data_IF_607788850654
#
_entry.id   IF_607788850654
#
_cell.length_a   1.000
_cell.length_b   1.000
_cell.length_c   1.000
_cell.angle_alpha   90.00
_cell.angle_beta   90.00
_cell.angle_gamma   90.00
#
_symmetry.space_group_name_H-M   'P 1'
#
loop_
_entity.id
_entity.type
_entity.pdbx_description
1 polymer ?
#
# COMPACT_ATOMS: atom_id res chain seq x y z
N UNK A 1 -20.75 65.07 15.92
CA UNK A 1 -20.34 64.43 16.11
C UNK A 1 -21.25 64.01 17.95
N UNK A 2 -21.21 62.35 17.76
CA UNK A 2 -20.99 61.15 16.92
C UNK A 2 -22.31 60.43 17.12
N UNK A 3 -22.84 59.25 16.42
CA UNK A 3 -22.06 58.18 16.71
C UNK A 3 -22.75 56.96 15.25
N UNK A 4 -21.44 56.95 14.57
CA UNK A 4 -21.73 55.83 13.43
C UNK A 4 -21.00 54.28 14.22
N UNK A 5 -22.66 53.36 13.91
CA UNK A 5 -22.46 52.08 14.82
C UNK A 5 -21.97 51.44 13.64
N UNK A 6 -20.31 51.14 13.42
CA UNK A 6 -19.72 50.37 12.69
C UNK A 6 -19.79 48.94 13.28
N UNK A 7 -20.60 48.30 11.80
CA UNK A 7 -20.06 46.57 11.51
C UNK A 7 -19.87 45.71 12.79
N UNK A 8 -21.23 44.70 13.02
CA UNK A 8 -20.73 43.43 13.40
C UNK A 8 -21.52 42.25 12.54
N UNK A 9 -20.52 41.74 12.23
CA UNK A 9 -19.62 40.97 11.15
C UNK A 9 -18.64 40.26 11.31
N UNK A 10 -18.27 39.59 12.25
CA UNK A 10 -17.02 38.81 11.57
C UNK A 10 -17.10 37.48 12.57
N UNK A 11 -17.86 36.49 12.35
CA UNK A 11 -17.49 34.95 13.02
C UNK A 11 -16.53 34.09 12.51
N UNK A 12 -15.51 34.25 13.62
CA UNK A 12 -14.35 33.45 13.02
C UNK A 12 -14.24 32.75 12.27
N UNK A 13 -13.42 32.26 10.95
CA UNK A 13 -13.65 31.74 10.19
C UNK A 13 -12.49 31.29 10.58
N UNK A 14 -12.22 30.06 11.63
CA UNK A 14 -11.61 29.04 11.86
C UNK A 14 -11.75 28.13 10.53
N UNK A 15 -10.49 27.70 9.80
CA UNK A 15 -10.61 27.15 8.66
C UNK A 15 -10.38 25.29 9.94
N UNK A 16 -11.89 24.70 9.53
CA UNK A 16 -11.70 23.02 9.73
C UNK A 16 -10.52 22.50 9.72
N UNK A 17 -10.37 21.35 10.82
CA UNK A 17 -9.17 20.80 10.14
C UNK A 17 -9.36 19.68 8.90
N UNK A 18 -8.22 19.57 8.15
CA UNK A 18 -7.96 18.85 6.92
C UNK A 18 -8.72 17.46 6.86
N UNK A 19 -9.73 17.05 6.96
CA UNK A 19 -9.62 15.64 6.73
C UNK A 19 -9.82 14.90 5.57
N UNK A 20 -9.06 14.38 4.69
CA UNK A 20 -9.10 12.76 3.88
C UNK A 20 -9.39 11.75 3.86
N UNK A 21 -10.00 11.20 2.99
CA UNK A 21 -10.48 9.29 3.45
C UNK A 21 -9.38 8.87 2.63
N UNK A 22 -8.94 8.10 1.75
CA UNK A 22 -8.07 6.92 1.08
C UNK A 22 -9.13 6.32 1.13
N UNK A 23 -9.39 5.50 -0.37
CA UNK A 23 -10.07 4.38 -0.69
C UNK A 23 -9.05 3.40 -2.08
N UNK A 24 -8.68 2.52 -1.57
CA UNK A 24 -7.37 1.55 -2.43
C UNK A 24 -8.43 0.56 -2.93
N UNK A 25 -8.77 0.34 -4.00
CA UNK A 25 -9.09 -1.05 -4.76
C UNK A 25 -8.33 -2.21 -4.94
N UNK A 26 -8.04 -3.08 -3.67
CA UNK A 26 -6.84 -4.59 -4.44
C UNK A 26 -7.60 -5.33 -5.29
N UNK A 27 -6.69 -5.76 -6.17
CA UNK A 27 -7.07 -6.79 -7.23
C UNK A 27 -6.67 -7.81 -7.64
N UNK A 28 -5.72 -8.38 -6.72
CA UNK A 28 -5.13 -9.95 -6.19
C UNK A 28 -5.55 -10.23 -4.91
N UNK A 29 -5.57 -11.61 -4.79
CA UNK A 29 -5.80 -12.19 -3.89
C UNK A 29 -4.42 -12.50 -3.08
N UNK A 30 -3.34 -11.96 -3.50
CA UNK A 30 -1.89 -11.75 -2.41
C UNK A 30 -1.83 -10.70 -1.92
N UNK A 31 -2.89 -9.72 -2.80
CA UNK A 31 -2.16 -8.17 -2.57
C UNK A 31 -3.92 -8.03 -0.89
N UNK A 32 -4.85 -8.92 -1.33
CA UNK A 32 -5.48 -8.67 -0.04
C UNK A 32 -5.18 -9.37 0.87
N UNK A 33 -4.41 -10.98 0.71
CA UNK A 33 -3.74 -11.47 1.87
C UNK A 33 -2.80 -10.94 2.59
N UNK A 34 -2.18 -10.22 1.69
CA UNK A 34 -1.06 -9.84 2.61
C UNK A 34 -1.71 -8.27 3.55
N UNK A 35 -2.57 -7.84 2.74
CA UNK A 35 -3.78 -6.75 3.68
C UNK A 35 -4.06 -7.59 4.80
N UNK A 36 -4.80 -8.68 4.86
CA UNK A 36 -5.19 -9.46 6.24
C UNK A 36 -4.43 -9.84 7.11
N UNK A 37 -3.03 -10.19 6.48
CA UNK A 37 -2.20 -10.70 7.75
C UNK A 37 -2.81 -12.39 7.76
N UNK A 38 -1.90 -13.00 8.55
CA UNK A 38 -2.77 -14.30 9.11
C UNK A 38 -2.64 -14.73 10.53
N UNK A 39 -3.78 -15.03 11.24
CA UNK A 39 -3.76 -14.52 12.15
C UNK A 39 -3.42 -16.12 12.85
N UNK A 40 -2.79 -16.47 14.12
CA UNK A 40 -3.40 -17.43 14.54
C UNK A 40 -4.35 -18.36 15.17
N UNK A 41 -5.06 -18.83 14.71
CA UNK A 41 -6.45 -19.20 15.35
C UNK A 41 -6.08 -20.48 16.34
N UNK A 42 -5.91 -19.56 17.40
CA UNK A 42 -6.28 -20.47 18.32
C UNK A 42 -7.13 -21.80 18.81
N UNK A 43 -8.40 -21.40 17.81
CA UNK A 43 -9.44 -22.63 18.25
C UNK A 43 -9.71 -23.85 17.11
N UNK A 44 -8.08 -24.13 16.62
CA UNK A 44 -7.90 -25.10 15.76
C UNK A 44 -7.03 -25.82 16.27
N UNK A 45 -7.01 -27.14 17.35
CA UNK A 45 -6.62 -27.78 18.52
C UNK A 45 -6.02 -28.62 17.64
N UNK A 46 -6.30 -28.76 16.23
CA UNK A 46 -6.07 -30.52 15.47
C UNK A 46 -4.64 -29.81 14.38
N UNK A 47 -4.69 -28.57 14.11
CA UNK A 47 -3.65 -28.12 12.80
C UNK A 47 -2.29 -27.66 13.74
N UNK A 48 -1.26 -28.10 13.60
CA UNK A 48 0.12 -27.45 13.33
C UNK A 48 0.33 -25.83 13.43
N UNK A 49 0.33 -25.24 14.96
CA UNK A 49 0.37 -24.07 14.64
C UNK A 49 1.19 -23.22 14.05
N UNK A 50 0.26 -22.96 12.80
CA UNK A 50 1.21 -21.84 11.90
C UNK A 50 1.86 -20.21 12.56
N UNK A 51 2.45 -19.97 12.15
CA UNK A 51 2.98 -18.95 12.99
C UNK A 51 1.86 -17.34 12.17
N UNK A 52 1.77 -16.23 13.57
CA UNK A 52 1.13 -15.21 12.90
C UNK A 52 2.24 -14.25 11.98
N UNK A 53 1.28 -14.06 10.39
CA UNK A 53 1.61 -13.07 9.25
C UNK A 53 1.27 -11.73 9.63
N UNK A 54 2.11 -10.72 10.16
CA UNK A 54 1.76 -9.28 10.38
C UNK A 54 0.87 -8.76 9.24
N UNK A 55 -0.45 -8.32 9.37
CA UNK A 55 -1.49 -7.47 8.06
C UNK A 55 -0.76 -5.67 8.20
N UNK A 56 -1.35 -5.75 6.94
CA UNK A 56 -0.56 -4.14 6.43
C UNK A 56 -1.52 -3.15 7.16
N UNK A 57 -2.67 -3.38 7.82
CA UNK A 57 -2.99 -2.43 8.76
C UNK A 57 -2.46 -2.22 9.99
N UNK A 58 -1.85 -3.14 10.80
CA UNK A 58 -0.52 -3.38 11.82
C UNK A 58 0.48 -3.26 11.83
N UNK A 59 1.37 -3.36 10.42
CA UNK A 59 2.43 -2.68 9.93
C UNK A 59 2.08 -1.45 9.81
N UNK A 60 1.08 -0.48 9.39
CA UNK A 60 0.99 0.87 9.07
C UNK A 60 0.82 1.49 10.44
N UNK A 61 0.36 0.33 11.88
CA UNK A 61 -0.44 1.06 12.90
C UNK A 61 0.89 1.23 13.60
N UNK A 62 2.35 0.44 13.26
CA UNK A 62 3.38 0.45 13.99
C UNK A 62 4.12 1.48 13.36
N UNK A 63 4.20 1.38 11.98
CA UNK A 63 4.68 2.97 11.54
C UNK A 63 4.40 4.34 12.40
N UNK A 64 3.13 4.15 12.36
CA UNK A 64 2.41 5.36 13.34
C UNK A 64 3.17 5.95 14.19
N UNK A 65 3.06 4.40 15.36
CA UNK A 65 3.73 4.53 16.36
C UNK A 65 5.00 4.79 16.50
N UNK A 66 5.69 4.06 15.70
CA UNK A 66 7.03 4.48 15.79
C UNK A 66 7.55 5.92 15.27
N UNK A 67 6.89 6.66 14.07
CA UNK A 67 6.90 8.08 14.36
C UNK A 67 6.35 8.92 15.36
N UNK A 68 5.14 8.58 16.17
CA UNK A 68 4.86 9.37 17.26
C UNK A 68 5.88 9.26 18.38
N UNK A 69 6.49 8.24 18.41
CA UNK A 69 7.79 8.15 19.74
C UNK A 69 9.02 8.46 19.42
N UNK A 70 8.92 8.52 17.78
CA UNK A 70 10.69 9.26 17.33
C UNK A 70 10.53 10.92 17.52
N UNK A 71 8.95 11.59 17.30
CA UNK A 71 8.98 12.95 17.62
C UNK A 71 9.19 13.05 19.24
N UNK A 72 8.93 11.89 20.32
CA UNK A 72 9.01 12.25 21.86
C UNK A 72 10.99 11.78 21.84
N UNK A 73 11.42 12.24 21.00
CA UNK A 73 13.12 11.61 21.13
C UNK A 73 13.45 10.33 21.45
N UNK A 74 12.47 9.57 21.17
CA UNK A 74 12.78 7.86 21.41
C UNK A 74 13.64 7.77 20.00
N UNK A 75 15.50 7.07 20.55
CA UNK A 75 16.45 7.35 19.52
C UNK A 75 16.00 5.57 18.89
N UNK A 76 15.48 4.93 19.58
CA UNK A 76 15.14 3.85 19.00
C UNK A 76 13.98 3.64 17.99
N UNK A 77 12.95 4.34 18.33
CA UNK A 77 12.25 4.83 17.42
C UNK A 77 12.56 5.31 16.05
N UNK A 78 13.73 6.65 16.37
CA UNK A 78 14.55 6.91 15.12
C UNK A 78 14.51 5.66 13.99
N UNK A 79 16.07 4.82 14.43
CA UNK A 79 16.69 3.99 13.77
C UNK A 79 15.36 2.97 13.47
N UNK A 80 14.63 2.20 13.85
CA UNK A 80 13.48 1.96 13.15
C UNK A 80 12.38 2.49 12.29
N UNK A 81 12.12 3.76 12.33
CA UNK A 81 12.44 4.77 11.15
C UNK A 81 13.33 4.22 10.23
N UNK A 82 14.26 4.55 10.26
CA UNK A 82 15.17 4.60 9.36
C UNK A 82 15.13 3.15 8.49
N UNK A 83 15.46 2.39 9.41
CA UNK A 83 15.21 1.25 8.92
C UNK A 83 13.95 0.81 8.19
N UNK A 84 12.89 1.10 8.04
CA UNK A 84 11.62 1.01 7.69
C UNK A 84 11.90 2.02 6.39
N UNK A 85 12.14 2.58 6.16
CA UNK A 85 12.20 3.52 5.12
C UNK A 85 13.20 2.98 4.48
N UNK A 86 14.19 2.14 4.61
CA UNK A 86 15.35 2.04 3.63
C UNK A 86 14.54 0.63 3.42
N UNK A 87 13.82 -0.34 3.94
CA UNK A 87 12.94 -1.15 3.62
C UNK A 87 12.23 -0.99 2.08
N UNK A 88 11.47 0.13 2.57
CA UNK A 88 9.81 0.03 1.99
C UNK A 88 10.93 0.84 0.42
N UNK A 89 11.96 1.78 0.34
CA UNK A 89 12.76 2.34 -0.79
C UNK A 89 12.97 0.74 -1.35
N UNK A 90 13.76 0.27 -0.60
CA UNK A 90 14.54 -1.12 -1.79
C UNK A 90 13.44 -2.04 -2.09
N UNK A 91 12.37 -2.17 -1.66
CA UNK A 91 11.20 -2.89 -1.69
C UNK A 91 10.48 -2.61 -2.82
N UNK A 92 10.42 -0.91 -3.77
CA UNK A 92 9.40 -0.26 -4.52
C UNK A 92 10.53 -0.46 -5.06
N UNK A 93 11.95 -0.28 -5.23
CA UNK A 93 12.85 -0.35 -6.39
C UNK A 93 12.69 -1.72 -6.69
N UNK A 94 12.80 -2.57 -6.01
CA UNK A 94 12.41 -4.16 -6.27
C UNK A 94 11.22 -4.46 -7.07
N UNK A 95 10.23 -4.39 -7.08
CA UNK A 95 8.79 -4.06 -7.49
C UNK A 95 9.18 -3.34 -9.16
N UNK A 96 9.41 -1.70 -8.73
CA UNK A 96 9.49 -0.77 -10.01
C UNK A 96 10.63 -2.28 -11.21
N UNK A 97 11.74 -2.80 -10.52
CA UNK A 97 12.50 -2.98 -11.29
C UNK A 97 11.99 -4.47 -12.21
N UNK A 98 11.11 -5.15 -11.18
CA UNK A 98 10.50 -6.39 -12.24
C UNK A 98 8.92 -5.53 -12.99
N UNK A 99 8.53 -4.61 -12.63
CA UNK A 99 7.48 -4.44 -13.73
C UNK A 99 8.54 -3.55 -14.93
N UNK A 100 9.31 -2.94 -14.96
CA UNK A 100 10.03 -2.83 -16.20
C UNK A 100 10.47 -3.89 -16.75
N UNK A 101 10.82 -4.48 -16.78
CA UNK A 101 10.91 -5.92 -17.04
C UNK A 101 9.82 -6.71 -18.27
N UNK A 102 8.83 -6.88 -17.59
CA UNK A 102 7.44 -7.46 -17.49
C UNK A 102 7.03 -6.35 -19.19
N UNK A 103 7.33 -4.75 -18.45
CA UNK A 103 6.92 -4.10 -19.45
C UNK A 103 7.54 -4.13 -20.97
N UNK A 104 9.04 -4.69 -20.83
CA UNK A 104 9.98 -4.92 -21.82
C UNK A 104 9.43 -5.67 -22.43
N UNK A 105 9.40 -6.76 -22.21
CA UNK A 105 8.47 -8.20 -22.82
C UNK A 105 7.41 -7.95 -23.19
N UNK A 106 6.13 -6.92 -22.86
CA UNK A 106 4.90 -6.60 -23.57
C UNK A 106 5.28 -5.82 -24.66
N UNK A 107 6.35 -4.86 -24.66
CA UNK A 107 7.01 -4.19 -25.64
C UNK A 107 7.48 -4.97 -27.22
N UNK A 108 7.84 -5.88 -26.80
CA UNK A 108 8.39 -6.95 -28.18
C UNK A 108 7.21 -7.29 -28.91
N UNK A 109 6.42 -7.59 -28.37
CA UNK A 109 4.77 -7.81 -29.16
C UNK A 109 4.85 -7.48 -30.46
N UNK A 110 4.31 -7.76 -31.54
CA UNK A 110 4.21 -7.86 -32.88
C UNK A 110 3.04 -6.28 -32.88
N UNK A 111 3.34 -5.73 -33.58
CA UNK A 111 2.46 -4.21 -33.42
C UNK A 111 0.81 -4.29 -33.96
N UNK A 112 0.86 -5.45 -34.31
CA UNK A 112 -0.93 -6.31 -34.50
C UNK A 112 -1.57 -6.55 -33.44
N UNK A 113 -0.92 -6.55 -32.30
CA UNK A 113 -1.59 -7.38 -30.69
C UNK A 113 -1.62 -5.89 -30.19
N UNK A 114 -2.99 -5.18 -29.95
CA UNK A 114 -2.85 -4.72 -28.53
C UNK A 114 -3.12 -5.17 -27.18
N UNK A 115 -2.96 -5.48 -25.97
CA UNK A 115 -3.31 -5.36 -24.93
C UNK A 115 -3.79 -4.52 -24.33
N UNK A 116 -5.25 -4.71 -23.60
CA UNK A 116 -5.84 -3.91 -23.02
C UNK A 116 -5.03 -3.88 -21.08
N UNK A 117 -5.70 -2.69 -20.65
CA UNK A 117 -5.12 -3.15 -19.15
C UNK A 117 -5.86 -4.32 -18.21
N UNK A 118 -4.83 -4.93 -17.44
CA UNK A 118 -5.74 -5.65 -16.94
C UNK A 118 -6.19 -5.16 -15.58
N UNK A 119 -7.58 -5.74 -14.81
CA UNK A 119 -8.44 -5.25 -13.83
C UNK A 119 -9.01 -6.91 -13.56
N UNK A 120 -9.14 -7.11 -11.82
CA UNK A 120 -10.26 -7.69 -11.71
C UNK A 120 -11.09 -7.35 -11.60
N UNK A 121 -12.44 -8.41 -12.16
CA UNK A 121 -14.08 -8.59 -11.67
C UNK A 121 -14.33 -7.89 -11.07
N UNK A 122 -14.04 -8.40 -9.54
CA UNK A 122 -14.36 -7.87 -8.33
C UNK A 122 -13.11 -7.71 -7.51
N UNK A 123 -12.85 -6.27 -7.76
CA UNK A 123 -11.31 -6.01 -6.94
C UNK A 123 -12.58 -5.04 -5.30
N UNK A 124 -11.65 -5.31 -4.26
CA UNK A 124 -12.20 -5.07 -2.99
C UNK A 124 -11.68 -3.78 -2.66
N UNK A 125 -12.74 -2.79 -2.72
CA UNK A 125 -12.15 -1.80 -1.68
C UNK A 125 -12.17 -1.36 -0.35
N UNK A 126 -11.04 -0.84 -0.27
CA UNK A 126 -10.56 -0.85 1.36
C UNK A 126 -10.50 0.61 1.82
N UNK A 127 -11.28 1.33 3.08
CA UNK A 127 -10.82 2.41 3.58
C UNK A 127 -9.41 2.38 3.99
N UNK A 128 -8.39 3.43 3.74
CA UNK A 128 -7.46 3.43 4.61
C UNK A 128 -6.54 4.22 5.19
N UNK A 129 -6.63 4.34 6.51
CA UNK A 129 -6.08 5.56 7.44
C UNK A 129 -4.77 5.38 7.84
N UNK A 130 -3.47 6.20 7.88
CA UNK A 130 -2.48 6.52 8.22
C UNK A 130 -2.12 7.87 9.00
N UNK A 131 -2.06 7.47 10.23
CA UNK A 131 -1.69 8.69 11.29
C UNK A 131 0.32 9.19 10.69
N UNK A 132 0.89 8.35 10.24
CA UNK A 132 1.96 9.19 9.41
C UNK A 132 2.56 8.92 7.96
N UNK A 133 3.02 9.73 7.34
CA UNK A 133 3.51 9.49 6.36
C UNK A 133 4.25 8.15 5.87
N UNK A 134 4.86 7.88 6.67
CA UNK A 134 5.61 6.53 6.74
C UNK A 134 4.81 5.29 6.48
N UNK A 135 3.10 5.43 7.12
CA UNK A 135 2.19 4.32 7.04
C UNK A 135 1.67 4.14 5.65
N UNK A 136 1.72 5.63 5.25
CA UNK A 136 1.31 5.55 3.70
C UNK A 136 1.97 5.21 2.43
N UNK A 137 3.54 5.12 2.85
CA UNK A 137 4.14 4.57 1.93
C UNK A 137 4.05 3.27 2.21
N UNK A 138 3.91 2.34 3.27
CA UNK A 138 3.34 0.95 3.25
C UNK A 138 2.07 0.67 2.24
N UNK A 139 1.14 1.79 2.13
CA UNK A 139 -0.33 1.51 1.38
C UNK A 139 0.70 1.64 0.07
N UNK A 140 1.68 2.64 -0.69
CA UNK A 140 1.93 2.53 -1.51
C UNK A 140 2.57 1.60 -2.21
N UNK A 141 3.43 1.06 -1.43
CA UNK A 141 4.36 -0.57 -1.85
C UNK A 141 3.49 -1.60 -1.93
N UNK A 142 2.18 -1.67 -0.89
CA UNK A 142 1.03 -2.84 -1.58
C UNK A 142 0.39 -2.43 -2.73
N UNK A 143 -0.23 -1.12 -2.75
CA UNK A 143 -0.84 -1.22 -4.51
C UNK A 143 0.21 -1.59 -5.63
N UNK A 144 1.54 -1.15 -5.30
CA UNK A 144 3.20 -1.59 -6.47
C UNK A 144 3.23 -2.93 -6.54
N UNK A 145 2.85 -3.77 -5.47
CA UNK A 145 2.82 -5.13 -4.81
C UNK A 145 1.57 -5.75 -5.74
N UNK A 146 0.01 -5.16 -5.38
CA UNK A 146 -1.03 -5.68 -6.74
C UNK A 146 -0.86 -5.73 -7.79
N UNK A 147 0.08 -4.26 -8.43
CA UNK A 147 -0.11 -3.84 -9.61
C UNK A 147 1.32 -5.16 -10.57
N UNK A 148 2.25 -5.55 -9.73
CA UNK A 148 3.07 -6.39 -10.24
C UNK A 148 2.79 -7.43 -9.89
N UNK A 149 1.88 -7.91 -9.76
CA UNK A 149 1.61 -9.42 -9.29
C UNK A 149 0.21 -9.18 -10.58
N UNK A 150 -0.91 -8.46 -11.04
CA UNK A 150 -1.83 -8.32 -12.01
C UNK A 150 -0.59 -8.51 -13.40
N UNK A 151 0.56 -7.50 -13.43
CA UNK A 151 1.25 -7.82 -15.10
C UNK A 151 1.74 -9.51 -14.79
N UNK A 152 2.47 -9.97 -13.77
CA UNK A 152 2.72 -11.18 -14.11
C UNK A 152 1.89 -12.22 -14.23
N UNK A 153 0.32 -11.95 -13.79
CA UNK A 153 -0.61 -13.01 -14.49
C UNK A 153 -0.92 -12.49 -15.93
N UNK A 154 -0.83 -11.53 -15.69
CA UNK A 154 -1.31 -11.11 -17.71
C UNK A 154 -0.22 -11.74 -18.65
N UNK A 155 0.97 -11.28 -17.91
CA UNK A 155 1.84 -12.10 -19.40
C UNK A 155 2.20 -13.20 -19.31
N UNK A 156 1.99 -14.10 -18.37
CA UNK A 156 1.88 -15.49 -17.52
C UNK A 156 0.47 -15.67 -18.93
N UNK A 157 -0.82 -15.46 -18.53
CA UNK A 157 -1.73 -15.99 -19.15
C UNK A 157 -1.43 -16.13 -21.06
N UNK A 158 -0.83 -14.89 -21.56
CA UNK A 158 -0.71 -15.25 -22.67
C UNK A 158 0.56 -15.60 -22.82
N UNK A 159 1.28 -16.46 -22.24
CA UNK A 159 2.51 -17.61 -22.45
C UNK A 159 3.24 -17.09 -22.53
N UNK A 160 3.66 -15.51 -22.25
CA UNK A 160 5.08 -15.04 -22.58
C UNK A 160 5.72 -15.30 -21.47
N UNK A 161 5.73 -16.02 -20.35
CA UNK A 161 6.72 -16.51 -19.18
C UNK A 161 6.46 -17.86 -18.95
N UNK A 162 7.39 -18.48 -18.53
CA UNK A 162 6.92 -19.82 -18.30
C UNK A 162 6.36 -19.70 -16.43
N UNK A 163 5.78 -20.78 -15.98
CA UNK A 163 5.54 -20.81 -14.42
C UNK A 163 6.44 -20.64 -13.85
N UNK A 164 7.52 -21.78 -13.80
CA UNK A 164 8.74 -21.18 -13.16
C UNK A 164 9.54 -19.95 -12.59
N UNK A 165 9.02 -19.70 -14.08
CA UNK A 165 9.69 -17.60 -14.15
C UNK A 165 8.37 -16.32 -13.45
N UNK A 166 7.15 -17.49 -13.60
CA UNK A 166 6.03 -16.65 -12.49
C UNK A 166 6.24 -16.56 -11.37
N UNK A 167 6.74 -17.96 -10.38
CA UNK A 167 6.78 -18.49 -9.67
C UNK A 167 8.11 -17.52 -8.69
N UNK A 168 9.01 -17.23 -9.69
CA UNK A 168 10.27 -16.10 -8.70
C UNK A 168 10.14 -14.88 -8.83
N UNK A 169 9.46 -14.73 -9.18
CA UNK A 169 9.24 -13.03 -9.46
C UNK A 169 7.61 -12.29 -8.54
#
# INVERSE_FOLDING_TARGET
MPQEKTGEVRKSEQVGALQSSLTIALHTRYAIRLWEGRRNNQKEEKQEKRPDIISMPRAIAFAGQATRDSARDNPYADMMLVRLENALTKATETIEKHLAWLDGILKNLPGQISLSDIKSSSPVNIGVYSSSPVGYRCVWLLIGYDRLVMKVFQVFHYGLISRTKRDEL
#
